data_IF_611384060576
#
_entry.id   IF_611384060576
#
_cell.length_a   1.000
_cell.length_b   1.000
_cell.length_c   1.000
_cell.angle_alpha   90.00
_cell.angle_beta   90.00
_cell.angle_gamma   90.00
#
_symmetry.space_group_name_H-M   'P 1'
#
loop_
_entity.id
_entity.type
_entity.pdbx_description
1 polymer ?
#
# COMPACT_ATOMS: atom_id res chain seq x y z
N UNK A 1 -12.82 -23.32 20.19
CA UNK A 1 -11.34 -22.67 19.52
C UNK A 1 -11.69 -22.12 18.55
N UNK A 2 -11.07 -20.90 18.50
CA UNK A 2 -11.52 -20.06 16.79
C UNK A 2 -10.34 -20.33 15.81
N UNK A 3 -10.96 -21.15 14.74
CA UNK A 3 -9.66 -21.86 13.34
C UNK A 3 -10.17 -21.08 12.26
N UNK A 4 -10.76 -20.13 12.12
CA UNK A 4 -11.14 -19.30 10.74
C UNK A 4 -10.82 -18.15 10.34
N UNK A 5 -9.84 -17.48 11.08
CA UNK A 5 -9.64 -16.26 10.08
C UNK A 5 -8.26 -16.33 9.52
N UNK A 6 -7.94 -17.81 8.95
CA UNK A 6 -7.18 -17.80 7.25
C UNK A 6 -7.47 -18.60 7.05
N UNK A 7 -8.09 -17.71 6.16
CA UNK A 7 -8.75 -18.29 4.78
C UNK A 7 -7.92 -17.87 3.84
N UNK A 8 -7.70 -19.55 3.03
CA UNK A 8 -6.60 -19.79 2.14
C UNK A 8 -6.87 -19.03 0.63
N UNK A 9 -7.58 -18.34 0.11
CA UNK A 9 -8.15 -17.41 -0.81
C UNK A 9 -7.60 -16.42 -0.52
N UNK A 10 -7.81 -15.52 0.65
CA UNK A 10 -7.29 -14.36 0.70
C UNK A 10 -5.96 -14.20 0.94
N UNK A 11 -5.37 -15.32 1.69
CA UNK A 11 -3.90 -15.52 1.84
C UNK A 11 -3.19 -15.14 0.39
N UNK A 12 -3.72 -15.83 -0.31
CA UNK A 12 -2.98 -16.21 -1.88
C UNK A 12 -3.60 -15.01 -2.70
N UNK A 13 -4.24 -14.23 -2.18
CA UNK A 13 -5.09 -12.96 -3.51
C UNK A 13 -3.91 -11.87 -2.46
N UNK A 14 -3.85 -12.12 -1.24
CA UNK A 14 -2.19 -10.97 -1.22
C UNK A 14 -1.14 -11.35 -1.36
N UNK A 15 -0.33 -11.98 -1.21
CA UNK A 15 0.50 -12.62 -1.66
C UNK A 15 0.58 -12.02 -3.53
N UNK A 16 -0.59 -12.17 -4.26
CA UNK A 16 -0.44 -12.04 -5.48
C UNK A 16 -0.42 -10.68 -5.48
N UNK A 17 -1.37 -9.85 -5.39
CA UNK A 17 -1.33 -8.42 -5.07
C UNK A 17 -0.05 -7.45 -4.52
N UNK A 18 0.53 -8.68 -3.67
CA UNK A 18 1.98 -7.77 -2.88
C UNK A 18 2.87 -7.90 -4.28
N UNK A 19 3.31 -9.52 -4.89
CA UNK A 19 4.05 -9.43 -5.62
C UNK A 19 4.42 -8.53 -7.44
N UNK A 20 2.88 -8.12 -7.15
CA UNK A 20 2.58 -7.10 -8.45
C UNK A 20 2.71 -6.04 -8.40
N UNK A 21 2.65 -5.40 -6.54
CA UNK A 21 2.70 -4.12 -6.39
C UNK A 21 4.09 -3.83 -6.07
N UNK A 22 5.04 -5.37 -6.04
CA UNK A 22 6.56 -5.07 -5.87
C UNK A 22 7.21 -4.97 -7.03
N UNK A 23 6.79 -5.39 -8.11
CA UNK A 23 7.12 -5.18 -9.43
C UNK A 23 6.78 -3.76 -10.04
N UNK A 24 5.34 -3.27 -9.90
CA UNK A 24 5.03 -1.96 -10.13
C UNK A 24 6.14 -1.14 -9.63
N UNK A 25 6.42 -1.30 -8.39
CA UNK A 25 7.43 -0.27 -7.56
C UNK A 25 8.50 -0.76 -8.43
N UNK A 26 9.29 -1.35 -8.30
CA UNK A 26 10.64 -1.29 -9.37
C UNK A 26 10.39 -0.97 -10.66
N UNK A 27 9.24 -1.39 -11.53
CA UNK A 27 9.24 -0.12 -12.84
C UNK A 27 8.98 1.27 -12.88
N UNK A 28 8.29 1.86 -11.50
CA UNK A 28 8.39 3.29 -11.45
C UNK A 28 9.80 3.68 -10.58
N UNK A 29 10.06 2.71 -10.31
CA UNK A 29 11.76 3.54 -10.02
C UNK A 29 13.02 3.26 -10.72
N UNK A 30 12.70 2.56 -11.55
CA UNK A 30 13.67 2.65 -12.55
C UNK A 30 13.08 3.76 -13.66
N UNK A 31 12.47 4.35 -14.21
CA UNK A 31 11.81 4.96 -15.08
C UNK A 31 12.03 6.57 -14.58
N UNK A 32 12.14 6.96 -12.49
CA UNK A 32 12.46 7.80 -12.23
C UNK A 32 14.15 7.88 -12.06
N UNK A 33 14.59 6.95 -12.00
CA UNK A 33 15.77 7.01 -13.00
C UNK A 33 16.62 7.01 -13.83
N UNK A 34 16.07 7.07 -14.73
CA UNK A 34 15.92 7.47 -16.48
C UNK A 34 15.54 8.86 -16.52
N UNK A 35 14.30 9.65 -15.90
CA UNK A 35 13.79 10.38 -16.19
C UNK A 35 14.80 11.70 -15.58
N UNK A 36 15.77 11.21 -14.51
CA UNK A 36 16.67 11.89 -13.77
C UNK A 36 18.10 11.75 -14.53
N UNK A 37 18.39 10.83 -15.23
CA UNK A 37 19.81 10.86 -15.68
C UNK A 37 19.57 11.73 -17.08
N UNK A 38 18.56 11.96 -17.51
CA UNK A 38 18.30 12.93 -18.67
C UNK A 38 18.32 14.48 -18.59
N UNK A 39 18.10 14.55 -16.99
CA UNK A 39 18.32 15.79 -16.65
C UNK A 39 19.72 16.24 -16.26
N UNK A 40 21.16 15.37 -16.12
CA UNK A 40 22.06 15.15 -15.63
C UNK A 40 22.54 15.48 -17.04
N UNK A 41 22.51 15.20 -17.74
CA UNK A 41 23.04 14.95 -19.42
C UNK A 41 23.36 16.75 -19.55
N UNK A 42 22.45 17.68 -19.44
CA UNK A 42 22.42 19.17 -19.22
C UNK A 42 21.91 19.29 -20.84
N UNK A 43 21.38 18.27 -21.96
CA UNK A 43 20.92 18.89 -23.12
C UNK A 43 19.54 19.38 -23.25
N UNK A 44 19.22 20.31 -22.40
CA UNK A 44 17.87 20.18 -21.52
C UNK A 44 17.09 22.00 -21.92
N UNK A 45 16.86 22.93 -22.76
CA UNK A 45 16.63 24.12 -22.67
C UNK A 45 15.70 24.33 -20.96
N UNK A 46 15.39 25.61 -20.48
CA UNK A 46 14.82 26.00 -19.32
C UNK A 46 13.36 25.63 -19.03
N UNK A 47 12.62 25.56 -20.60
CA UNK A 47 11.42 25.31 -20.54
C UNK A 47 10.96 23.65 -20.23
N UNK A 48 11.89 22.78 -20.89
CA UNK A 48 12.31 21.17 -20.68
C UNK A 48 12.63 20.72 -19.32
N UNK A 49 13.68 21.63 -18.36
CA UNK A 49 13.86 21.69 -17.24
C UNK A 49 12.35 21.51 -16.14
N UNK A 50 11.58 22.59 -16.51
CA UNK A 50 10.39 22.98 -15.85
C UNK A 50 9.14 21.44 -15.85
N UNK A 51 9.03 20.82 -17.48
CA UNK A 51 8.27 19.88 -17.86
C UNK A 51 8.94 18.34 -17.29
N UNK A 52 10.33 18.61 -17.00
CA UNK A 52 11.08 17.30 -16.21
C UNK A 52 10.58 16.89 -15.08
N UNK A 53 10.90 18.05 -14.07
CA UNK A 53 10.68 18.26 -12.76
C UNK A 53 9.42 18.42 -12.21
N UNK A 54 8.13 18.54 -12.65
CA UNK A 54 7.10 17.90 -13.01
C UNK A 54 6.57 16.23 -13.17
N UNK A 55 7.25 16.01 -14.23
CA UNK A 55 6.98 14.55 -14.39
C UNK A 55 7.63 13.85 -13.03
N UNK A 56 8.33 14.14 -12.90
CA UNK A 56 9.49 13.15 -11.46
C UNK A 56 8.61 13.40 -10.56
N UNK A 57 7.62 14.73 -10.03
CA UNK A 57 6.78 14.89 -9.15
C UNK A 57 5.67 13.64 -9.07
N UNK A 58 5.41 13.57 -10.24
CA UNK A 58 4.09 12.09 -10.63
C UNK A 58 4.69 11.09 -10.53
N UNK A 59 5.88 10.92 -10.85
CA UNK A 59 6.33 9.27 -10.40
C UNK A 59 6.84 9.48 -9.00
N UNK A 60 7.37 9.85 -8.52
CA UNK A 60 7.30 10.01 -6.58
C UNK A 60 6.01 9.81 -6.07
N UNK A 61 4.88 10.69 -6.25
CA UNK A 61 3.56 10.48 -6.00
C UNK A 61 3.23 8.88 -6.05
N UNK A 62 3.28 8.11 -7.18
CA UNK A 62 2.91 7.02 -7.38
C UNK A 62 3.89 5.95 -6.80
N UNK A 63 4.74 6.44 -6.62
CA UNK A 63 5.89 5.84 -5.92
C UNK A 63 5.50 5.15 -4.19
N UNK A 64 5.26 6.79 -3.92
CA UNK A 64 4.65 6.42 -2.69
C UNK A 64 3.63 5.98 -2.23
N UNK A 65 2.69 6.37 -3.13
CA UNK A 65 0.88 5.34 -3.10
C UNK A 65 1.13 3.69 -3.29
N UNK A 66 2.08 3.26 -4.27
CA UNK A 66 2.47 2.07 -4.28
C UNK A 66 3.33 1.22 -3.03
N UNK A 67 4.29 2.08 -2.62
CA UNK A 67 5.18 1.34 -0.98
C UNK A 67 3.83 1.83 -0.36
N UNK A 68 3.32 2.35 0.09
CA UNK A 68 1.84 2.65 1.45
C UNK A 68 0.81 1.23 0.88
N UNK A 69 0.87 0.90 -0.24
CA UNK A 69 0.06 -0.19 -0.58
C UNK A 69 0.66 -1.57 -0.47
N UNK A 70 1.70 -1.57 -0.17
CA UNK A 70 3.11 -2.44 -0.10
C UNK A 70 3.13 -2.95 1.44
N UNK A 71 3.07 -1.68 1.97
CA UNK A 71 3.12 -1.74 3.06
C UNK A 71 2.12 -2.34 4.09
N UNK A 72 0.77 -2.45 3.38
CA UNK A 72 -0.79 -2.29 4.07
C UNK A 72 -0.54 -3.75 3.93
N UNK A 73 -0.30 -4.41 2.79
CA UNK A 73 -0.14 -5.94 2.34
C UNK A 73 0.69 -6.75 2.91
N UNK A 74 1.97 -6.49 3.41
CA UNK A 74 2.75 -7.14 4.32
C UNK A 74 1.98 -7.18 5.43
N UNK A 75 1.93 -5.95 6.05
CA UNK A 75 1.50 -6.29 7.34
C UNK A 75 -0.17 -6.97 7.74
N UNK A 76 -0.87 -6.87 6.72
CA UNK A 76 -1.84 -7.90 6.94
C UNK A 76 -1.01 -9.65 6.49
N UNK A 77 -0.85 -9.81 5.69
CA UNK A 77 0.36 -11.10 5.52
C UNK A 77 0.90 -11.76 7.08
N UNK A 78 1.86 -10.58 7.58
CA UNK A 78 2.38 -10.39 8.87
C UNK A 78 1.27 -11.19 10.36
N UNK A 79 0.34 -10.50 9.80
CA UNK A 79 -1.17 -10.72 11.01
C UNK A 79 -1.45 -12.14 10.83
N UNK A 80 -1.54 -12.72 9.57
CA UNK A 80 -1.83 -14.02 9.22
C UNK A 80 -0.82 -14.75 9.66
N UNK A 81 0.39 -14.43 9.23
CA UNK A 81 1.39 -15.72 9.73
C UNK A 81 1.19 -15.60 11.70
N UNK A 82 1.31 -14.44 11.90
CA UNK A 82 0.83 -14.26 13.88
C UNK A 82 0.10 -14.79 14.29
N UNK A 83 -0.81 -15.49 13.51
CA UNK A 83 -2.57 -15.69 14.10
C UNK A 83 -3.00 -14.35 14.56
N UNK A 84 -3.00 -12.97 13.76
CA UNK A 84 -3.37 -12.22 14.58
C UNK A 84 -4.85 -11.38 13.54
N UNK A 85 -4.67 -11.98 12.49
CA UNK A 85 -5.33 -11.35 11.21
C UNK A 85 -7.00 -12.01 11.64
N UNK A 86 -7.73 -10.54 11.27
CA UNK A 86 -9.00 -10.33 11.51
C UNK A 86 -9.51 -10.40 13.04
N UNK A 87 -8.78 -9.70 13.60
CA UNK A 87 -8.52 -9.07 15.42
C UNK A 87 -8.33 -7.45 15.07
N UNK A 88 -9.15 -6.33 15.09
CA UNK A 88 -8.81 -5.10 15.41
C UNK A 88 -7.57 -4.54 16.27
N UNK A 89 -6.72 -4.35 15.67
CA UNK A 89 -5.37 -3.61 16.27
C UNK A 89 -5.58 -2.60 17.28
N UNK A 90 -7.47 -1.91 17.39
CA UNK A 90 -7.09 -0.81 18.39
C UNK A 90 -7.77 -1.20 19.83
N UNK A 91 -9.11 -2.03 19.26
CA UNK A 91 -10.01 -2.66 20.35
C UNK A 91 -9.80 -4.12 20.68
N UNK A 92 -9.05 -4.96 19.86
CA UNK A 92 -9.13 -6.26 20.24
C UNK A 92 -9.85 -7.45 19.13
N UNK A 93 -11.52 -6.48 19.16
CA UNK A 93 -12.16 -7.51 18.87
C UNK A 93 -12.62 -8.26 17.23
N UNK A 94 -13.01 -8.83 16.79
CA UNK A 94 -12.64 -9.02 15.31
C UNK A 94 -13.64 -8.25 14.53
N UNK A 95 -12.70 -8.62 13.28
CA UNK A 95 -13.08 -7.93 12.15
C UNK A 95 -14.24 -8.44 11.66
N UNK A 96 -15.74 -7.73 10.94
CA UNK A 96 -16.42 -8.81 10.18
C UNK A 96 -15.49 -9.56 8.84
N UNK A 97 -15.63 -11.06 8.71
CA UNK A 97 -15.90 -11.54 7.71
C UNK A 97 -16.09 -10.77 6.14
N UNK A 98 -17.10 -10.15 6.08
CA UNK A 98 -17.51 -9.49 4.74
C UNK A 98 -16.50 -8.29 4.39
N UNK A 99 -16.29 -7.71 5.40
CA UNK A 99 -15.09 -6.55 5.66
C UNK A 99 -13.58 -7.28 5.03
N UNK A 100 -13.63 -8.40 5.78
CA UNK A 100 -11.97 -8.73 5.19
C UNK A 100 -12.01 -9.42 3.87
N UNK A 101 -13.35 -10.12 3.05
CA UNK A 101 -13.51 -10.24 2.02
C UNK A 101 -13.32 -8.94 1.33
N UNK A 102 -14.13 -8.19 1.45
CA UNK A 102 -13.94 -6.87 0.65
C UNK A 102 -12.70 -6.16 0.32
N UNK A 103 -12.18 -5.56 1.44
CA UNK A 103 -10.72 -5.14 2.36
C UNK A 103 -9.77 -6.23 3.21
N UNK A 104 -8.89 -6.68 2.33
CA UNK A 104 -8.49 -7.44 2.71
C UNK A 104 -7.03 -7.24 4.16
N UNK A 105 -6.41 -5.91 3.77
CA UNK A 105 -5.45 -5.41 4.11
C UNK A 105 -6.38 -4.79 5.35
N UNK A 106 -7.73 -4.39 5.70
CA UNK A 106 -8.52 -4.11 6.56
C UNK A 106 -7.09 -4.56 8.40
N UNK A 107 -6.95 -3.72 9.28
CA UNK A 107 -6.28 -3.24 10.26
C UNK A 107 -7.69 -3.05 11.52
N UNK A 108 -8.40 -2.35 11.52
CA UNK A 108 -9.58 -2.02 12.59
C UNK A 108 -10.97 -2.35 12.03
N UNK A 109 -11.56 -3.05 12.76
CA UNK A 109 -13.08 -2.94 13.07
C UNK A 109 -13.89 -1.39 12.79
N UNK A 110 -15.18 -1.90 11.85
CA UNK A 110 -15.80 -0.59 11.47
C UNK A 110 -16.10 0.53 12.24
N UNK A 111 -16.17 0.41 13.53
CA UNK A 111 -16.30 1.25 14.70
C UNK A 111 -15.21 1.93 15.05
N UNK A 112 -14.31 1.48 14.89
CA UNK A 112 -12.71 2.16 15.33
C UNK A 112 -12.05 3.04 14.17
N UNK A 113 -12.30 1.80 12.96
CA UNK A 113 -12.38 3.01 11.46
C UNK A 113 -12.58 4.80 11.39
N UNK A 114 -13.91 4.27 11.68
CA UNK A 114 -15.08 5.44 11.87
C UNK A 114 -14.59 6.91 12.52
N UNK A 115 -14.36 6.28 13.84
CA UNK A 115 -13.78 6.81 14.96
C UNK A 115 -12.40 7.19 14.32
N UNK A 116 -11.17 7.13 13.76
CA UNK A 116 -10.08 7.36 13.74
C UNK A 116 -10.19 8.46 12.00
N UNK A 117 -10.91 8.21 11.15
CA UNK A 117 -11.20 9.27 10.23
C UNK A 117 -12.29 10.68 10.82
N UNK A 118 -13.16 10.79 12.24
CA UNK A 118 -13.85 11.51 12.36
C UNK A 118 -13.11 12.51 12.96
N UNK A 119 -11.47 12.04 13.36
CA UNK A 119 -10.41 12.65 14.53
C UNK A 119 -10.22 13.87 13.26
N UNK A 120 -10.51 15.06 13.67
CA UNK A 120 -9.68 16.33 12.80
C UNK A 120 -8.51 16.10 12.98
N UNK A 121 -7.65 15.94 11.64
CA UNK A 121 -6.65 16.02 11.78
C UNK A 121 -5.83 16.98 12.68
N UNK A 122 -5.19 17.55 13.58
CA UNK A 122 -4.09 18.07 13.99
C UNK A 122 -2.70 18.47 13.90
#
# INVERSE_FOLDING_TARGET
MIMTANNPSISFRLQQELAEAEAALSRKRMELREASEKHATGLTDAVSMGNIETEKVSIVLEITTISGNIANLRSAISRMASGTYGKCLRCGTGIANKRLLAIPTAALCRPCQETLESLPNQ
#
